data_IF_367951110745
#
_entry.id   IF_367951110745
#
_cell.length_a   1.000
_cell.length_b   1.000
_cell.length_c   1.000
_cell.angle_alpha   90.00
_cell.angle_beta   90.00
_cell.angle_gamma   90.00
#
_symmetry.space_group_name_H-M   'P 1'
#
loop_
_entity.id
_entity.type
_entity.pdbx_description
1 polymer ?
#
# COMPACT_ATOMS: atom_id res chain seq x y z
N UNK A 1 -19.18 -13.77 -13.81
CA UNK A 1 -18.96 -14.21 -12.15
C UNK A 1 -17.93 -13.01 -11.65
N UNK A 2 -18.32 -11.86 -10.61
CA UNK A 2 -17.09 -10.95 -10.86
C UNK A 2 -16.31 -11.46 -9.18
N UNK A 3 -14.79 -11.97 -9.30
CA UNK A 3 -13.92 -12.37 -8.66
C UNK A 3 -13.69 -11.44 -7.25
N UNK A 4 -13.38 -11.68 -6.52
CA UNK A 4 -13.12 -10.70 -5.51
C UNK A 4 -11.67 -11.32 -4.21
N UNK A 5 -10.86 -10.64 -4.53
CA UNK A 5 -9.84 -11.57 -3.69
C UNK A 5 -8.81 -10.43 -2.63
N UNK A 6 -8.46 -10.59 -1.48
CA UNK A 6 -8.08 -9.70 -0.45
C UNK A 6 -6.61 -10.64 -0.08
N UNK A 7 -5.34 -9.89 -0.38
CA UNK A 7 -4.41 -10.26 0.09
C UNK A 7 -3.64 -9.24 0.84
N UNK A 8 -2.98 -9.51 2.13
CA UNK A 8 -1.78 -9.10 2.77
C UNK A 8 -0.45 -8.22 2.09
N UNK A 9 0.06 -7.08 2.19
CA UNK A 9 1.13 -6.23 1.32
C UNK A 9 2.31 -6.99 2.76
N UNK A 10 2.22 -6.35 3.58
CA UNK A 10 3.32 -6.52 4.84
C UNK A 10 2.07 -6.55 6.14
N UNK A 11 2.69 -6.62 7.40
CA UNK A 11 2.41 -7.11 8.51
C UNK A 11 2.95 -7.07 9.50
N UNK A 12 3.08 -5.67 10.26
CA UNK A 12 3.83 -5.81 11.45
C UNK A 12 5.37 -5.02 11.53
N UNK A 13 6.22 -5.33 10.01
CA UNK A 13 7.54 -4.91 10.44
C UNK A 13 7.28 -3.96 10.29
N UNK A 14 8.32 -3.04 10.77
CA UNK A 14 9.15 -0.74 11.20
C UNK A 14 9.30 -0.82 9.79
N UNK A 15 8.63 0.49 9.02
CA UNK A 15 8.81 1.13 8.04
C UNK A 15 9.19 2.33 8.37
N UNK A 16 10.47 2.55 7.66
CA UNK A 16 10.66 4.25 7.59
C UNK A 16 10.73 4.73 6.18
N UNK A 17 10.97 6.12 6.19
CA UNK A 17 11.32 6.29 4.68
C UNK A 17 11.62 5.66 3.59
N UNK A 18 11.04 5.87 2.63
CA UNK A 18 11.30 5.02 1.93
C UNK A 18 11.60 3.48 1.44
N UNK A 19 10.69 3.08 2.58
CA UNK A 19 10.51 1.74 2.42
C UNK A 19 9.18 1.57 1.75
N UNK A 20 9.58 0.37 1.17
CA UNK A 20 7.87 -0.30 -0.28
C UNK A 20 7.48 -1.88 0.98
N UNK A 21 6.43 -2.03 0.67
CA UNK A 21 5.56 -3.69 0.96
C UNK A 21 5.89 -4.29 0.10
N UNK A 22 5.46 -5.54 0.46
CA UNK A 22 5.78 -7.08 -0.79
C UNK A 22 4.81 -6.56 -2.10
N UNK A 23 5.17 -6.69 -3.34
CA UNK A 23 4.72 -6.20 -4.02
C UNK A 23 3.86 -7.45 -4.49
N UNK A 24 2.48 -7.35 -4.89
CA UNK A 24 1.68 -7.97 -5.54
C UNK A 24 1.38 -8.13 -7.00
N UNK A 25 1.47 -8.86 -7.18
CA UNK A 25 1.16 -9.24 -9.45
C UNK A 25 -0.70 -8.85 -9.32
N UNK A 26 -1.01 -8.38 -9.57
CA UNK A 26 -2.58 -7.79 -9.77
C UNK A 26 -2.66 -7.39 -11.58
N UNK A 27 -2.28 -8.62 -12.55
CA UNK A 27 -2.34 -7.86 -14.08
C UNK A 27 -3.98 -8.43 -14.29
N UNK A 28 -4.56 -9.39 -13.54
CA UNK A 28 -6.12 -9.74 -13.83
C UNK A 28 -6.87 -9.12 -13.03
N UNK A 29 -6.85 -7.84 -12.26
CA UNK A 29 -7.87 -6.98 -11.61
C UNK A 29 -7.63 -5.88 -12.58
N UNK A 30 -9.45 -5.33 -12.26
CA UNK A 30 -9.30 -4.19 -13.15
C UNK A 30 -9.88 -3.09 -12.09
N UNK A 31 -9.83 -3.24 -10.71
CA UNK A 31 -9.88 -2.44 -9.71
C UNK A 31 -9.30 -2.78 -8.11
N UNK A 32 -8.41 -2.12 -7.81
CA UNK A 32 -7.69 -2.36 -6.42
C UNK A 32 -8.22 -0.69 -5.32
N UNK A 33 -8.02 -1.42 -4.36
CA UNK A 33 -8.53 -0.90 -2.94
C UNK A 33 -7.13 -1.34 -2.01
N UNK A 34 -6.32 -0.30 -1.90
CA UNK A 34 -5.53 -0.52 -0.50
C UNK A 34 -6.09 -0.01 0.75
N UNK A 35 -5.53 -0.93 1.99
CA UNK A 35 -6.51 -0.43 2.97
C UNK A 35 -4.95 -0.30 4.06
N UNK A 36 -4.46 0.63 5.08
CA UNK A 36 -3.99 0.80 6.08
C UNK A 36 -3.78 0.99 7.23
N UNK A 37 -3.40 0.42 7.79
CA UNK A 37 -3.95 0.53 9.34
C UNK A 37 -2.62 0.82 10.33
N UNK A 38 -2.44 1.15 11.39
CA UNK A 38 -0.78 1.40 12.03
C UNK A 38 -1.29 0.61 13.40
N UNK A 39 0.08 -0.29 13.33
CA UNK A 39 -0.29 -1.19 14.61
C UNK A 39 0.19 -1.21 15.60
N UNK A 40 0.70 0.13 16.03
CA UNK A 40 0.83 0.85 16.76
C UNK A 40 0.78 2.31 17.39
N UNK A 41 1.17 2.81 18.59
CA UNK A 41 0.07 3.49 19.04
C UNK A 41 0.61 5.48 18.84
N UNK A 42 1.67 5.40 18.21
CA UNK A 42 2.50 6.49 17.57
C UNK A 42 1.08 7.23 17.01
N UNK A 43 1.70 8.95 17.19
CA UNK A 43 0.76 9.89 17.19
C UNK A 43 1.07 10.59 15.43
N UNK A 44 2.29 10.76 15.04
CA UNK A 44 2.33 11.07 13.73
C UNK A 44 2.41 9.67 12.62
N UNK A 45 1.41 10.97 11.86
CA UNK A 45 1.29 9.88 10.44
C UNK A 45 2.34 9.76 9.22
N UNK A 46 1.96 9.91 8.09
CA UNK A 46 2.83 9.75 6.93
C UNK A 46 2.08 9.61 5.51
N UNK A 47 2.48 9.59 4.49
CA UNK A 47 2.01 9.00 3.30
C UNK A 47 2.38 7.44 3.10
N UNK A 48 1.80 6.78 1.81
CA UNK A 48 2.13 6.18 1.47
C UNK A 48 1.66 6.32 -0.53
N UNK A 49 2.77 5.94 -1.13
CA UNK A 49 2.50 6.12 -2.88
C UNK A 49 2.26 4.89 -3.58
N UNK A 50 1.01 4.81 -4.30
CA UNK A 50 0.86 3.55 -5.33
C UNK A 50 2.08 3.67 -5.77
N UNK A 51 2.70 2.18 -5.96
CA UNK A 51 3.29 1.94 -7.48
C UNK A 51 2.98 0.64 -8.35
N UNK A 52 3.16 1.06 -9.54
CA UNK A 52 3.13 0.04 -10.72
C UNK A 52 4.17 -0.20 -11.29
N UNK A 53 4.30 -2.02 -12.01
CA UNK A 53 5.44 -2.01 -12.51
C UNK A 53 4.84 -3.23 -13.33
N UNK A 54 5.25 -2.89 -15.09
CA UNK A 54 5.56 -4.28 -15.45
C UNK A 54 5.59 -5.83 -15.31
N UNK A 55 7.26 -5.57 -14.89
CA UNK A 55 7.26 -6.84 -14.27
C UNK A 55 8.16 -7.29 -12.94
N UNK A 56 7.50 -6.01 -11.89
CA UNK A 56 8.27 -6.36 -10.35
C UNK A 56 9.69 -6.14 -10.07
N UNK A 57 9.89 -5.70 -10.95
CA UNK A 57 11.77 -5.32 -10.82
C UNK A 57 11.69 -4.03 -11.04
N UNK A 58 11.26 -2.88 -12.30
CA UNK A 58 11.28 -1.65 -12.24
C UNK A 58 9.93 -1.09 -11.46
N UNK A 59 9.69 -0.20 -11.17
CA UNK A 59 8.52 0.63 -10.61
C UNK A 59 8.65 2.31 -11.17
N UNK A 60 7.15 3.13 -11.15
CA UNK A 60 7.09 4.01 -11.05
C UNK A 60 5.87 4.72 -9.99
N UNK A 61 6.14 5.86 -10.15
CA UNK A 61 4.80 6.52 -8.91
C UNK A 61 3.63 6.31 -10.06
N UNK A 62 2.55 6.06 -9.34
CA UNK A 62 1.45 5.99 -10.66
C UNK A 62 0.82 7.22 -9.99
N UNK A 63 0.69 8.07 -8.73
CA UNK A 63 0.51 9.45 -8.59
C UNK A 63 -0.94 9.20 -7.07
N UNK A 64 -1.23 8.25 -7.01
CA UNK A 64 -2.41 7.72 -6.05
C UNK A 64 -1.39 7.70 -4.78
N UNK A 65 -2.07 9.10 -3.72
CA UNK A 65 -1.30 8.57 -2.44
C UNK A 65 -2.72 8.22 -1.58
N UNK A 66 -2.33 7.36 -0.56
CA UNK A 66 -2.78 7.30 0.88
C UNK A 66 -2.15 7.82 1.70
N UNK A 67 -3.09 8.78 2.73
CA UNK A 67 -2.50 8.49 4.22
C UNK A 67 -2.32 7.51 4.79
N UNK A 68 -1.21 7.49 5.76
CA UNK A 68 -1.09 6.55 6.85
C UNK A 68 -1.47 7.60 8.21
N UNK A 69 -2.60 7.33 8.77
CA UNK A 69 -2.72 7.44 9.68
C UNK A 69 -1.95 7.23 10.83
N UNK A 70 -2.57 8.66 12.52
CA UNK A 70 -1.97 8.12 13.29
C UNK A 70 -2.65 7.09 14.05
N UNK A 71 -1.98 6.31 15.01
CA UNK A 71 -2.27 5.53 16.24
C UNK A 71 -3.06 4.08 15.11
N UNK A 72 -3.99 3.76 15.28
CA UNK A 72 -4.72 2.37 14.40
C UNK A 72 -5.85 2.85 13.57
N UNK A 73 -5.60 3.90 13.12
CA UNK A 73 -6.70 4.63 12.26
C UNK A 73 -6.30 3.86 10.65
N UNK A 74 -7.60 2.88 10.47
CA UNK A 74 -7.50 2.92 8.97
C UNK A 74 -8.06 3.39 8.03
N UNK A 75 -7.28 3.96 6.48
CA UNK A 75 -7.04 4.61 5.85
C UNK A 75 -7.32 3.45 4.58
N UNK A 76 -7.42 4.47 3.30
CA UNK A 76 -7.80 3.59 2.26
C UNK A 76 -7.56 4.42 0.57
N UNK A 77 -7.51 4.04 -0.22
CA UNK A 77 -6.93 4.61 -1.36
C UNK A 77 -7.60 3.34 -2.70
N UNK A 78 -8.03 4.50 -3.68
CA UNK A 78 -8.66 3.37 -4.38
C UNK A 78 -7.82 3.52 -6.04
N UNK A 79 -7.56 2.33 -6.91
CA UNK A 79 -6.61 2.74 -8.39
C UNK A 79 -8.05 1.74 -9.51
N UNK A 80 -7.74 2.38 -10.60
CA UNK A 80 -8.20 1.42 -11.54
C UNK A 80 -6.91 1.52 -12.89
N UNK A 81 -7.41 0.78 -13.90
CA UNK A 81 -6.55 0.60 -15.26
C UNK A 81 -4.64 0.61 -14.55
N UNK A 82 -4.61 -0.08 -13.85
CA UNK A 82 -2.89 -0.16 -13.80
C UNK A 82 -2.61 -1.56 -13.95
N UNK A 83 -1.48 -1.76 -14.54
CA UNK A 83 -0.69 -2.66 -14.61
C UNK A 83 -0.56 -4.14 -14.64
N UNK A 84 0.87 -4.49 -14.03
CA UNK A 84 0.65 -6.03 -13.99
C UNK A 84 0.79 -6.24 -12.51
N UNK A 85 1.67 -5.58 -11.53
CA UNK A 85 2.22 -5.63 -10.24
C UNK A 85 1.48 -3.98 -9.87
N UNK A 86 1.30 -3.96 -8.10
CA UNK A 86 1.22 -2.96 -7.18
C UNK A 86 1.79 -3.23 -6.12
N UNK A 87 2.42 -2.13 -5.56
CA UNK A 87 2.84 -1.68 -4.20
C UNK A 87 2.45 -0.43 -3.42
N UNK A 88 3.05 -0.31 -2.28
CA UNK A 88 3.26 0.53 -1.82
C UNK A 88 4.26 1.04 -1.23
N UNK A 89 5.01 2.61 -1.40
CA UNK A 89 5.88 3.00 -1.37
C UNK A 89 5.51 4.43 0.13
N UNK A 90 6.34 4.17 1.47
CA UNK A 90 6.26 4.86 2.74
C UNK A 90 7.09 6.34 2.86
N UNK A 91 6.47 7.12 3.10
CA UNK A 91 7.06 8.27 3.31
C UNK A 91 6.75 8.39 4.59
N UNK A 92 7.55 8.54 5.88
CA UNK A 92 7.82 9.22 6.86
C UNK A 92 8.16 10.47 7.68
N UNK A 93 8.12 10.87 8.30
CA UNK A 93 8.75 12.20 9.42
C UNK A 93 10.02 11.55 8.98
N UNK A 94 11.53 12.47 8.98
CA UNK A 94 12.70 11.64 9.37
C UNK A 94 12.68 11.36 10.87
N UNK A 95 13.49 10.54 11.09
CA UNK A 95 13.88 9.49 12.18
C UNK A 95 12.22 8.63 12.39
N UNK A 96 11.64 9.03 12.09
CA UNK A 96 10.00 8.08 12.54
C UNK A 96 10.18 6.62 11.94
N UNK A 97 9.79 5.48 12.93
CA UNK A 97 9.44 4.27 12.47
C UNK A 97 8.21 3.99 12.89
N UNK A 98 7.64 3.37 11.81
CA UNK A 98 6.22 2.65 12.29
C UNK A 98 5.66 1.59 11.63
N UNK A 99 4.95 0.66 12.76
CA UNK A 99 4.50 -0.74 11.98
C UNK A 99 2.83 -0.55 11.57
N UNK A 100 2.85 -1.04 10.50
CA UNK A 100 1.37 -1.27 9.62
C UNK A 100 0.99 -2.32 8.87
N UNK A 101 -0.83 -2.83 9.10
CA UNK A 101 -1.24 -3.98 8.52
C UNK A 101 -1.43 -3.08 7.23
N UNK A 102 -0.89 -3.26 5.85
CA UNK A 102 -1.41 -3.13 4.58
C UNK A 102 -2.33 -4.14 3.99
N UNK A 103 -3.40 -4.14 3.29
CA UNK A 103 -4.25 -4.92 2.30
C UNK A 103 -4.74 -4.77 1.12
N UNK A 104 -4.33 -5.46 0.37
CA UNK A 104 -5.17 -4.71 -0.98
C UNK A 104 -6.23 -5.39 -1.27
N UNK A 105 -7.68 -5.10 -1.93
CA UNK A 105 -8.95 -5.77 -2.16
C UNK A 105 -8.57 -5.40 -3.67
N UNK A 106 -8.88 -6.49 -4.67
CA UNK A 106 -8.67 -6.77 -5.73
C UNK A 106 -10.11 -7.37 -6.49
N UNK A 107 -10.27 -6.37 -8.01
CA UNK A 107 -12.05 -6.92 -8.68
C UNK A 107 -11.50 -6.96 -9.93
N UNK A 108 -12.47 -8.15 -10.76
CA UNK A 108 -12.15 -8.31 -12.27
C UNK A 108 -13.83 -8.38 -12.74
#
# INVERSE_FOLDING_TARGET
MLNATVATLTRGEPFSSGDVTEPYEAGWASEAVFFARGLDAGETGGSAFVQISPDGIRWCDEGTELALGAGNRLTFARIREFGHFLRLRIELPEGLSRSFLVTIALKS
#
